data_IF_261457248615
#
_entry.id   IF_261457248615
#
_cell.length_a   1.000
_cell.length_b   1.000
_cell.length_c   1.000
_cell.angle_alpha   90.00
_cell.angle_beta   90.00
_cell.angle_gamma   90.00
#
_symmetry.space_group_name_H-M   'P 1'
#
loop_
_entity.id
_entity.type
_entity.pdbx_description
1 polymer ?
#
# COMPACT_ATOMS: atom_id res chain seq x y z
N UNK A 1 26.69 -23.64 -21.47
CA UNK A 1 26.56 -24.47 -19.78
C UNK A 1 26.14 -23.40 -18.93
N UNK A 2 25.21 -23.33 -18.25
CA UNK A 2 24.68 -23.24 -16.81
C UNK A 2 25.55 -23.15 -15.85
N UNK A 3 26.16 -21.89 -15.83
CA UNK A 3 27.33 -21.54 -14.63
C UNK A 3 26.29 -21.71 -12.76
N UNK A 4 26.27 -22.91 -12.69
CA UNK A 4 25.75 -23.28 -11.24
C UNK A 4 26.06 -22.52 -10.29
N UNK A 5 25.47 -21.28 -9.97
CA UNK A 5 26.31 -20.98 -8.84
C UNK A 5 26.41 -22.00 -7.23
N UNK A 6 27.63 -21.93 -6.63
CA UNK A 6 27.33 -22.58 -5.55
C UNK A 6 27.11 -22.20 -4.49
N UNK A 7 26.27 -23.47 -4.16
CA UNK A 7 25.40 -23.64 -2.95
C UNK A 7 23.65 -23.17 -3.23
N UNK A 8 22.89 -24.62 -3.18
CA UNK A 8 21.75 -24.33 -3.10
C UNK A 8 21.21 -23.46 -2.07
N UNK A 9 21.39 -22.52 -2.42
CA UNK A 9 20.20 -21.70 -1.17
C UNK A 9 19.06 -22.25 -0.93
N UNK A 10 18.03 -22.67 -0.34
CA UNK A 10 17.06 -23.10 0.16
C UNK A 10 16.20 -22.20 -0.56
N UNK A 11 14.75 -23.12 -1.27
CA UNK A 11 14.30 -22.03 -2.33
C UNK A 11 13.78 -21.22 -1.95
N UNK A 12 13.36 -19.92 -2.41
CA UNK A 12 12.57 -18.74 -2.21
C UNK A 12 11.09 -19.21 -2.08
N UNK A 13 10.24 -19.64 -0.67
CA UNK A 13 8.55 -19.68 -0.82
C UNK A 13 7.87 -19.01 -1.80
N UNK A 14 6.81 -19.66 -2.43
CA UNK A 14 5.92 -18.62 -3.42
C UNK A 14 4.60 -18.60 -2.72
N UNK A 15 3.85 -17.35 -2.78
CA UNK A 15 2.32 -17.09 -2.97
C UNK A 15 1.57 -17.14 -4.10
N UNK A 16 0.59 -17.61 -3.66
CA UNK A 16 -0.26 -17.71 -5.11
C UNK A 16 -0.72 -16.09 -5.26
N UNK A 17 -1.28 -15.84 -6.88
CA UNK A 17 -1.56 -14.75 -7.10
C UNK A 17 -3.36 -14.64 -7.34
N UNK A 18 -3.99 -15.30 -6.52
CA UNK A 18 -5.30 -15.38 -7.52
C UNK A 18 -5.27 -16.55 -7.66
N UNK A 19 -6.70 -17.34 -8.38
CA UNK A 19 -7.15 -18.16 -8.63
C UNK A 19 -6.21 -19.14 -10.04
N UNK A 20 -6.11 -18.18 -10.63
CA UNK A 20 -5.06 -18.72 -12.09
C UNK A 20 -3.54 -18.79 -11.43
N UNK A 21 -2.81 -19.68 -11.93
CA UNK A 21 -1.72 -20.17 -11.37
C UNK A 21 -0.43 -19.43 -11.06
N UNK A 22 -0.71 -18.51 -11.09
CA UNK A 22 0.75 -17.66 -10.75
C UNK A 22 1.00 -17.79 -9.79
N UNK A 23 2.54 -17.82 -9.17
CA UNK A 23 3.21 -17.96 -8.30
C UNK A 23 4.25 -16.61 -8.05
N UNK A 24 3.90 -15.68 -6.67
CA UNK A 24 5.29 -14.75 -6.50
C UNK A 24 5.99 -15.15 -5.35
N UNK A 25 7.27 -15.07 -5.54
CA UNK A 25 7.96 -15.31 -4.49
C UNK A 25 8.12 -14.41 -3.54
N UNK A 26 7.76 -14.92 -2.15
CA UNK A 26 7.43 -14.53 -0.85
C UNK A 26 8.48 -13.46 -0.57
N UNK A 27 9.70 -13.27 -1.23
CA UNK A 27 10.85 -12.64 -1.09
C UNK A 27 11.50 -11.76 -2.53
N UNK A 28 11.43 -10.56 -2.46
CA UNK A 28 11.45 -9.77 -3.69
C UNK A 28 12.62 -8.70 -3.08
N UNK A 29 13.19 -7.93 -4.00
CA UNK A 29 14.54 -7.11 -3.35
C UNK A 29 13.48 -5.48 -4.12
N UNK A 30 13.39 -4.31 -3.38
CA UNK A 30 13.04 -3.19 -3.40
C UNK A 30 14.11 -2.44 -3.53
N UNK A 31 13.47 -1.58 -5.18
CA UNK A 31 14.45 -1.04 -5.67
C UNK A 31 14.07 1.02 -5.26
N UNK A 32 13.42 0.60 -4.43
CA UNK A 32 12.97 2.51 -3.72
C UNK A 32 14.14 2.93 -3.19
N UNK A 33 15.05 4.20 -3.44
CA UNK A 33 15.80 5.21 -3.08
C UNK A 33 16.97 4.71 -3.43
N UNK A 34 17.01 3.66 -4.25
CA UNK A 34 18.38 3.12 -4.58
C UNK A 34 18.95 4.40 -5.84
N UNK A 35 20.19 5.10 -5.50
CA UNK A 35 20.37 6.07 -6.50
C UNK A 35 21.08 5.19 -8.09
N UNK A 36 20.91 5.74 -8.83
CA UNK A 36 20.96 5.37 -10.52
C UNK A 36 22.59 4.61 -10.10
N UNK A 37 23.33 5.13 -9.84
CA UNK A 37 24.62 4.85 -9.87
C UNK A 37 24.90 3.33 -8.79
N UNK A 38 24.14 3.27 -7.97
CA UNK A 38 24.20 1.83 -7.47
C UNK A 38 22.98 0.84 -7.82
N UNK A 39 22.40 1.30 -8.49
CA UNK A 39 21.35 0.10 -8.93
C UNK A 39 21.94 -0.85 -9.60
N UNK A 40 23.06 -0.82 -10.54
CA UNK A 40 23.43 -2.03 -11.39
C UNK A 40 24.58 -3.02 -10.28
N UNK A 41 25.22 -2.25 -9.45
CA UNK A 41 25.82 -3.32 -8.15
C UNK A 41 24.62 -3.70 -7.33
N UNK A 42 23.73 -3.50 -7.09
CA UNK A 42 22.41 -3.68 -6.37
C UNK A 42 21.79 -5.03 -7.02
N UNK A 43 21.39 -5.17 -8.07
CA UNK A 43 20.52 -6.03 -8.62
C UNK A 43 21.54 -7.23 -8.84
N UNK A 44 22.50 -6.83 -9.56
CA UNK A 44 23.56 -8.47 -10.09
C UNK A 44 24.07 -9.26 -8.15
N UNK A 45 23.95 -8.16 -7.22
CA UNK A 45 23.97 -8.95 -6.02
C UNK A 45 22.78 -9.74 -5.42
N UNK A 46 21.69 -8.77 -5.96
CA UNK A 46 20.32 -9.22 -5.90
C UNK A 46 20.14 -10.36 -6.51
N UNK A 47 20.77 -10.90 -7.89
CA UNK A 47 20.27 -12.19 -8.72
C UNK A 47 21.47 -13.20 -8.43
N UNK A 48 23.16 -12.43 -7.25
CA UNK A 48 23.92 -13.42 -7.24
C UNK A 48 23.25 -14.42 -5.97
N UNK A 49 22.60 -13.36 -4.71
CA UNK A 49 22.43 -14.12 -3.67
C UNK A 49 20.98 -14.55 -3.91
N UNK A 50 20.61 -14.74 -5.16
CA UNK A 50 19.48 -15.81 -5.17
C UNK A 50 18.24 -15.29 -5.19
N UNK A 51 17.47 -13.52 -5.17
CA UNK A 51 16.74 -13.11 -5.68
C UNK A 51 16.14 -13.57 -7.22
N UNK A 52 15.00 -13.37 -7.08
CA UNK A 52 14.22 -13.86 -8.57
C UNK A 52 12.96 -12.81 -8.16
N UNK A 53 12.37 -12.23 -7.45
CA UNK A 53 11.48 -10.93 -7.59
C UNK A 53 12.21 -9.91 -7.30
N UNK A 54 11.56 -8.49 -8.19
CA UNK A 54 11.86 -7.18 -8.29
C UNK A 54 11.36 -5.98 -8.19
N UNK A 55 10.84 -5.19 -7.35
CA UNK A 55 9.94 -3.79 -6.97
C UNK A 55 10.18 -3.19 -7.69
N UNK A 56 10.25 -2.39 -8.54
CA UNK A 56 10.46 -0.98 -9.19
C UNK A 56 8.61 -0.04 -9.61
N UNK A 57 9.46 1.15 -9.91
CA UNK A 57 8.15 1.94 -10.47
C UNK A 57 8.80 3.35 -11.29
N UNK A 58 7.87 3.79 -11.80
CA UNK A 58 8.55 4.72 -12.69
C UNK A 58 8.64 5.69 -11.80
N UNK A 59 8.86 5.99 -10.74
CA UNK A 59 8.60 7.13 -9.90
C UNK A 59 10.10 7.05 -8.68
N UNK A 60 10.54 5.68 -8.93
CA UNK A 60 11.50 5.70 -8.29
C UNK A 60 12.99 6.22 -9.27
N UNK A 61 12.80 6.59 -10.38
CA UNK A 61 13.27 7.43 -11.56
C UNK A 61 14.57 6.40 -11.40
N UNK A 62 14.75 5.41 -11.52
CA UNK A 62 15.82 4.21 -12.14
C UNK A 62 15.16 3.28 -12.43
N UNK A 63 14.15 3.09 -13.03
CA UNK A 63 13.50 1.50 -13.68
C UNK A 63 14.97 0.92 -14.88
N UNK A 64 15.03 2.47 -15.88
CA UNK A 64 16.10 2.12 -16.95
C UNK A 64 17.80 1.49 -16.97
N UNK A 65 17.79 1.39 -14.89
CA UNK A 65 19.53 0.96 -14.77
C UNK A 65 18.75 -0.65 -14.21
N UNK A 66 17.83 -0.43 -13.82
CA UNK A 66 17.57 -1.99 -13.85
C UNK A 66 17.32 -2.70 -14.74
N UNK A 67 16.86 -2.75 -15.67
CA UNK A 67 16.49 -2.84 -17.14
C UNK A 67 17.39 -3.26 -17.65
N UNK A 68 18.62 -2.21 -17.78
CA UNK A 68 19.95 -2.41 -18.17
C UNK A 68 20.56 -3.29 -17.60
N UNK A 69 20.19 -3.44 -16.27
CA UNK A 69 20.77 -4.55 -15.40
C UNK A 69 20.56 -5.96 -15.80
N UNK A 70 19.40 -6.26 -15.46
CA UNK A 70 18.39 -7.59 -15.58
C UNK A 70 18.54 -7.95 -17.18
N UNK A 71 18.80 -7.06 -18.29
CA UNK A 71 19.20 -7.54 -19.83
C UNK A 71 20.23 -8.07 -19.89
N UNK A 72 21.48 -7.15 -19.28
CA UNK A 72 22.46 -8.01 -19.41
C UNK A 72 23.01 -9.01 -18.75
N UNK A 73 22.27 -9.18 -17.43
CA UNK A 73 22.09 -10.54 -16.59
C UNK A 73 21.85 -11.76 -17.54
N UNK A 74 20.39 -11.55 -18.12
CA UNK A 74 19.87 -12.73 -19.40
C UNK A 74 20.97 -12.97 -20.32
N UNK A 75 21.42 -11.78 -21.01
CA UNK A 75 22.20 -11.80 -22.14
C UNK A 75 23.80 -12.99 -21.67
N UNK A 76 24.12 -12.64 -20.40
CA UNK A 76 25.51 -13.23 -19.21
C UNK A 76 24.85 -14.51 -19.62
N UNK A 77 23.66 -15.14 -19.57
CA UNK A 77 23.00 -16.26 -19.11
C UNK A 77 23.22 -17.00 -18.03
N UNK A 78 23.17 -15.53 -16.58
CA UNK A 78 22.75 -16.20 -15.47
C UNK A 78 21.66 -16.02 -14.95
N UNK A 79 20.67 -15.65 -15.65
CA UNK A 79 19.03 -16.00 -15.32
C UNK A 79 18.40 -15.63 -16.45
N UNK A 80 17.19 -16.47 -16.92
CA UNK A 80 16.40 -16.09 -17.91
C UNK A 80 15.21 -15.02 -17.35
N UNK A 81 14.26 -14.55 -18.34
CA UNK A 81 13.13 -13.49 -18.17
C UNK A 81 12.38 -14.65 -17.23
N UNK A 82 11.76 -15.47 -17.62
CA UNK A 82 10.73 -16.59 -17.12
C UNK A 82 11.62 -16.66 -15.43
N UNK A 83 12.76 -16.72 -15.11
CA UNK A 83 13.19 -16.89 -14.00
C UNK A 83 12.52 -15.84 -13.10
N UNK A 84 12.51 -14.20 -13.50
CA UNK A 84 11.86 -13.48 -12.95
C UNK A 84 10.75 -12.79 -12.76
N UNK A 85 10.33 -12.42 -11.51
CA UNK A 85 9.59 -11.73 -11.40
C UNK A 85 9.37 -10.52 -11.30
N UNK A 86 9.30 -9.45 -12.45
CA UNK A 86 9.05 -7.52 -12.60
C UNK A 86 7.94 -7.38 -11.68
N UNK A 87 7.89 -6.74 -11.03
CA UNK A 87 6.30 -5.40 -10.68
C UNK A 87 6.63 -4.49 -11.23
N UNK A 88 6.23 -3.48 -11.47
CA UNK A 88 5.88 -2.31 -11.84
C UNK A 88 4.78 -1.34 -11.46
N UNK A 89 4.36 0.11 -11.45
CA UNK A 89 3.11 -0.08 -10.84
C UNK A 89 2.80 1.38 -12.05
N UNK A 90 1.41 1.81 -11.93
CA UNK A 90 0.77 2.77 -12.96
C UNK A 90 0.93 4.47 -11.16
N UNK A 91 2.16 5.40 -11.78
CA UNK A 91 1.94 6.45 -10.95
C UNK A 91 0.74 7.48 -11.07
N UNK A 92 0.22 8.14 -10.00
CA UNK A 92 -0.63 9.24 -9.60
C UNK A 92 -1.29 9.76 -10.91
N UNK A 93 -0.26 10.30 -11.55
CA UNK A 93 0.00 11.45 -12.61
C UNK A 93 -0.38 10.87 -13.80
N UNK A 94 -0.47 9.53 -14.29
CA UNK A 94 -0.73 8.82 -15.14
C UNK A 94 -2.19 7.47 -14.91
N UNK A 95 -2.01 7.62 -14.22
CA UNK A 95 -3.68 7.19 -13.68
C UNK A 95 -4.60 7.93 -13.72
N UNK A 96 -6.00 7.08 -13.89
CA UNK A 96 -7.30 7.82 -13.88
C UNK A 96 -7.39 8.79 -15.89
N UNK A 97 -6.76 7.97 -16.41
CA UNK A 97 -6.86 8.16 -17.87
C UNK A 97 -6.22 7.02 -18.56
N UNK A 98 -7.16 6.13 -19.42
CA UNK A 98 -6.55 4.89 -19.83
C UNK A 98 -5.44 4.89 -20.58
N UNK A 99 -5.12 6.11 -21.74
CA UNK A 99 -4.31 6.65 -22.37
C UNK A 99 -3.20 7.16 -22.04
N UNK A 100 -3.23 7.19 -20.65
CA UNK A 100 -2.34 7.62 -19.83
C UNK A 100 -1.06 6.42 -18.84
N UNK A 101 -2.51 5.47 -18.71
CA UNK A 101 -2.31 4.41 -17.91
C UNK A 101 -1.20 3.57 -18.88
N UNK A 102 -1.85 3.05 -19.87
CA UNK A 102 -1.46 2.36 -21.24
C UNK A 102 0.12 3.01 -21.48
N UNK A 103 0.14 3.96 -21.63
CA UNK A 103 1.54 5.17 -21.99
C UNK A 103 2.69 4.59 -20.87
N UNK A 104 2.18 4.50 -19.99
CA UNK A 104 2.86 4.59 -18.38
C UNK A 104 3.49 3.27 -18.80
N UNK A 105 2.71 2.08 -18.81
CA UNK A 105 2.72 0.69 -18.95
C UNK A 105 4.27 0.70 -20.31
N UNK A 106 3.94 1.29 -20.87
CA UNK A 106 4.24 1.31 -22.52
C UNK A 106 6.10 1.65 -21.67
N UNK A 107 5.84 2.86 -21.51
CA UNK A 107 7.08 3.42 -20.51
C UNK A 107 8.05 2.74 -19.62
N UNK A 108 7.74 1.53 -19.07
CA UNK A 108 7.67 0.92 -17.88
C UNK A 108 8.19 -0.31 -18.54
N UNK A 109 7.84 -0.86 -19.35
CA UNK A 109 8.38 -1.96 -20.60
C UNK A 109 9.56 -1.64 -21.07
N UNK A 110 10.10 -0.46 -21.83
CA UNK A 110 10.76 0.38 -22.41
C UNK A 110 12.15 0.39 -21.24
N UNK A 111 11.64 0.87 -20.75
CA UNK A 111 13.08 1.25 -19.56
C UNK A 111 13.42 -0.15 -18.66
N UNK A 112 12.41 -0.95 -18.42
CA UNK A 112 12.84 -2.22 -17.87
C UNK A 112 13.56 -3.17 -18.90
N UNK A 113 13.57 -3.18 -20.15
CA UNK A 113 13.75 -3.36 -21.06
C UNK A 113 12.99 -5.36 -21.43
N UNK A 114 11.95 -4.95 -21.70
CA UNK A 114 11.05 -6.46 -21.18
C UNK A 114 9.57 -6.51 -21.94
N UNK A 115 9.36 -7.60 -22.65
CA UNK A 115 7.67 -7.55 -22.99
C UNK A 115 6.80 -7.53 -22.41
N UNK A 116 7.12 -7.98 -20.99
CA UNK A 116 5.67 -8.00 -19.76
C UNK A 116 6.47 -7.63 -18.41
N UNK A 117 5.38 -7.25 -17.58
CA UNK A 117 5.81 -7.12 -16.27
C UNK A 117 4.79 -8.55 -15.65
N UNK A 118 5.73 -9.13 -14.63
CA UNK A 118 4.66 -10.07 -13.76
C UNK A 118 3.62 -9.79 -13.23
N UNK A 119 3.77 -8.28 -12.66
CA UNK A 119 2.65 -8.05 -11.32
C UNK A 119 2.71 -6.04 -12.02
N UNK A 120 1.66 -5.54 -11.76
CA UNK A 120 1.04 -3.71 -12.37
C UNK A 120 0.36 -3.59 -11.54
N UNK A 121 1.05 -2.86 -10.83
CA UNK A 121 -0.04 -2.47 -10.07
C UNK A 121 -0.44 -0.83 -9.49
N UNK A 122 -2.00 -0.12 -9.39
CA UNK A 122 -2.10 1.05 -9.50
C UNK A 122 -1.36 1.76 -7.74
N UNK A 123 -0.44 2.55 -8.31
CA UNK A 123 0.75 2.82 -7.48
C UNK A 123 0.10 3.43 -6.06
N UNK A 124 -0.65 4.37 -5.96
CA UNK A 124 -1.60 4.62 -5.50
C UNK A 124 -3.25 4.67 -5.26
N UNK A 125 -4.17 4.59 -4.53
CA UNK A 125 -5.60 4.71 -4.84
C UNK A 125 -5.54 6.71 -4.58
N UNK A 126 -5.39 7.24 -5.39
CA UNK A 126 -5.46 8.61 -5.89
C UNK A 126 -5.13 8.97 -7.04
N UNK A 127 -5.54 10.13 -7.66
CA UNK A 127 -4.91 10.72 -9.55
C UNK A 127 -4.44 11.98 -8.67
N UNK A 128 -3.23 12.68 -9.54
CA UNK A 128 -3.17 13.75 -9.43
C UNK A 128 -3.06 14.70 -10.79
N UNK A 129 -3.62 15.48 -10.48
CA UNK A 129 -3.86 16.79 -12.48
C UNK A 129 -2.11 16.47 -12.83
N UNK A 130 -2.15 15.38 -14.17
CA UNK A 130 -0.74 15.77 -15.03
C UNK A 130 -0.85 16.85 -14.72
N UNK A 131 1.17 17.06 -14.90
CA UNK A 131 2.10 18.64 -14.93
C UNK A 131 1.50 19.11 -16.50
N UNK A 132 1.37 19.98 -16.84
CA UNK A 132 1.84 20.71 -17.68
C UNK A 132 2.86 20.55 -18.42
N UNK A 133 2.92 19.86 -19.41
CA UNK A 133 4.76 19.83 -20.25
C UNK A 133 5.35 21.15 -19.84
N UNK A 134 6.63 20.59 -18.75
CA UNK A 134 7.62 21.65 -18.51
C UNK A 134 7.57 22.46 -17.08
N UNK A 135 5.87 21.84 -16.30
CA UNK A 135 5.91 22.44 -15.14
C UNK A 135 6.67 21.23 -13.89
N UNK A 136 7.35 21.77 -13.48
CA UNK A 136 7.88 20.97 -12.36
C UNK A 136 6.97 20.01 -11.00
N UNK A 137 6.91 18.98 -10.46
CA UNK A 137 5.92 18.83 -9.45
C UNK A 137 6.82 19.34 -8.15
N UNK A 138 6.34 19.98 -7.84
CA UNK A 138 6.49 20.28 -6.35
C UNK A 138 6.25 19.71 -5.05
N UNK A 139 7.12 18.88 -4.34
CA UNK A 139 6.78 18.39 -3.22
C UNK A 139 6.28 19.05 -1.61
N UNK A 140 5.49 19.25 -0.68
CA UNK A 140 3.68 18.61 -1.14
C UNK A 140 3.55 19.08 -2.50
N UNK A 141 2.55 18.13 -2.86
CA UNK A 141 2.09 18.56 -4.39
C UNK A 141 0.51 19.76 -3.66
N UNK A 142 0.53 20.95 -4.27
CA UNK A 142 -0.35 21.63 -4.24
C UNK A 142 -2.01 21.08 -4.50
N UNK A 143 -2.90 21.38 -3.49
CA UNK A 143 -4.25 21.11 -3.12
C UNK A 143 -5.01 20.77 -4.54
N UNK A 144 -4.82 21.96 -5.36
CA UNK A 144 -5.54 21.61 -6.60
C UNK A 144 -5.03 21.20 -7.42
N UNK A 145 -4.13 20.20 -7.45
CA UNK A 145 -2.91 19.07 -8.77
C UNK A 145 -3.77 17.98 -7.75
N UNK A 146 -3.83 18.11 -6.48
CA UNK A 146 -4.75 16.46 -6.08
C UNK A 146 -6.15 16.18 -5.97
N UNK A 147 -6.33 15.35 -7.07
CA UNK A 147 -7.23 15.05 -7.52
C UNK A 147 -7.74 13.47 -6.74
N UNK A 148 -8.71 13.89 -5.63
CA UNK A 148 -9.47 12.60 -5.16
C UNK A 148 -9.94 11.63 -6.31
N UNK A 149 -9.73 10.65 -5.51
CA UNK A 149 -10.73 8.84 -5.88
C UNK A 149 -11.96 8.83 -5.47
N UNK A 150 -13.14 9.26 -6.50
CA UNK A 150 -14.50 8.49 -6.06
C UNK A 150 -13.69 6.52 -6.45
N UNK A 151 -14.83 6.44 -5.61
CA UNK A 151 -15.03 4.98 -6.12
C UNK A 151 -15.12 4.57 -7.32
N UNK A 152 -15.89 5.78 -8.16
CA UNK A 152 -15.76 5.27 -9.67
C UNK A 152 -14.47 5.27 -10.55
N UNK A 153 -14.21 6.17 -10.10
CA UNK A 153 -12.74 6.30 -10.84
C UNK A 153 -11.85 5.62 -10.61
N UNK A 154 -11.70 5.23 -9.35
CA UNK A 154 -10.63 3.71 -9.51
C UNK A 154 -11.05 2.55 -10.20
N UNK A 155 -12.51 2.20 -9.87
CA UNK A 155 -13.17 1.23 -10.94
C UNK A 155 -12.95 1.27 -12.63
N UNK A 156 -12.43 2.98 -12.58
CA UNK A 156 -12.71 2.50 -14.60
C UNK A 156 -11.12 2.86 -14.68
N UNK A 157 -10.21 3.20 -13.51
CA UNK A 157 -8.69 3.10 -13.36
C UNK A 157 -8.72 1.14 -13.55
N UNK A 158 -9.25 0.63 -12.52
CA UNK A 158 -9.07 -0.72 -12.74
C UNK A 158 -9.00 -1.65 -13.90
N UNK A 159 -10.48 -1.14 -14.39
CA UNK A 159 -10.94 -1.79 -15.86
C UNK A 159 -9.59 -1.58 -16.96
N UNK A 160 -9.02 -0.24 -17.02
CA UNK A 160 -7.61 -0.09 -17.69
C UNK A 160 -6.91 -1.19 -17.59
N UNK A 161 -6.65 -1.48 -15.94
CA UNK A 161 -5.77 -2.27 -15.48
C UNK A 161 -5.91 -3.58 -16.04
N UNK A 162 -7.33 -4.16 -16.30
CA UNK A 162 -7.73 -5.42 -16.23
C UNK A 162 -7.81 -5.56 -18.00
N UNK A 163 -7.91 -4.36 -18.71
CA UNK A 163 -8.07 -5.00 -20.15
C UNK A 163 -5.99 -4.96 -20.46
N UNK A 164 -5.34 -4.25 -19.97
CA UNK A 164 -3.59 -4.39 -20.16
C UNK A 164 -3.28 -5.47 -19.47
N UNK A 165 -4.01 -6.82 -18.64
CA UNK A 165 -3.96 -7.82 -18.69
C UNK A 165 -4.39 -8.97 -19.67
N UNK A 166 -5.44 -8.65 -20.41
CA UNK A 166 -5.77 -9.41 -21.43
C UNK A 166 -4.65 -9.39 -22.83
N UNK A 167 -3.98 -8.30 -22.98
CA UNK A 167 -2.82 -7.83 -23.57
C UNK A 167 -1.71 -9.20 -23.75
N UNK A 168 -1.47 -9.55 -22.14
CA UNK A 168 -0.19 -10.16 -22.04
C UNK A 168 1.09 -9.20 -21.51
N UNK A 169 1.07 -7.91 -21.86
CA UNK A 169 1.89 -7.37 -21.31
C UNK A 169 1.53 -7.20 -19.74
N UNK A 170 1.20 -7.43 -19.17
CA UNK A 170 1.09 -7.75 -17.62
C UNK A 170 0.11 -8.85 -17.24
N UNK A 171 0.94 -9.98 -16.49
CA UNK A 171 0.39 -10.59 -16.24
C UNK A 171 -0.50 -11.10 -15.18
N UNK A 172 -0.25 -10.39 -13.72
CA UNK A 172 -1.19 -10.34 -12.98
C UNK A 172 -1.44 -8.69 -12.57
N UNK A 173 -2.23 -8.14 -12.08
CA UNK A 173 -3.12 -6.90 -11.80
C UNK A 173 -2.96 -6.75 -9.87
N UNK A 174 -2.47 -5.75 -9.44
CA UNK A 174 -3.08 -4.94 -8.00
C UNK A 174 -3.04 -3.82 -7.69
N UNK A 175 -3.27 -3.30 -6.24
CA UNK A 175 -3.26 -2.46 -5.76
C UNK A 175 -2.38 -2.11 -4.75
N UNK A 176 -1.40 -0.73 -4.50
CA UNK A 176 -0.71 -0.92 -3.51
C UNK A 176 -1.60 0.55 -2.95
N UNK A 177 -1.08 0.51 -1.74
CA UNK A 177 -1.60 1.71 -0.44
C UNK A 177 -2.75 2.07 -0.49
N UNK A 178 -3.88 1.01 -0.20
CA UNK A 178 -5.26 1.32 0.17
C UNK A 178 -5.44 0.80 1.28
N UNK A 179 -6.86 1.86 2.05
CA UNK A 179 -6.86 0.72 3.12
C UNK A 179 -7.92 0.27 3.36
N UNK A 180 -8.37 -0.58 4.62
CA UNK A 180 -9.38 -1.43 4.56
C UNK A 180 -10.52 -1.33 4.48
N UNK A 181 -11.08 0.04 4.18
CA UNK A 181 -12.40 0.23 4.04
C UNK A 181 -12.25 0.42 2.79
N UNK A 182 -11.53 1.03 1.94
CA UNK A 182 -11.87 1.26 0.53
C UNK A 182 -11.59 0.40 0.01
N UNK A 183 -10.78 -0.75 0.48
CA UNK A 183 -10.50 -2.49 -0.35
C UNK A 183 -11.94 -3.31 0.05
N UNK A 184 -12.46 -3.11 0.84
CA UNK A 184 -13.62 -3.51 1.09
C UNK A 184 -15.13 -3.11 0.10
N UNK A 185 -15.09 -1.94 0.36
CA UNK A 185 -16.37 -1.03 -0.75
C UNK A 185 -15.30 -1.67 -2.36
N UNK A 186 -14.01 -1.36 -2.92
CA UNK A 186 -13.88 -2.11 -4.29
C UNK A 186 -13.89 -3.68 -4.57
N UNK A 187 -13.78 -4.28 -3.47
CA UNK A 187 -14.13 -5.60 -3.64
C UNK A 187 -15.36 -6.05 -3.36
N UNK A 188 -16.74 -5.50 -2.91
CA UNK A 188 -18.22 -5.68 -3.04
C UNK A 188 -18.89 -4.83 -4.39
N UNK A 189 -18.11 -5.05 -5.74
CA UNK A 189 -18.44 -4.43 -6.88
C UNK A 189 -18.18 -5.92 -7.55
N UNK A 190 -19.54 -6.32 -8.22
CA UNK A 190 -19.82 -7.95 -8.71
C UNK A 190 -18.92 -8.12 -9.94
N UNK A 191 -18.17 -7.09 -10.85
CA UNK A 191 -17.43 -7.49 -11.40
C UNK A 191 -15.89 -7.22 -11.20
N UNK A 192 -15.41 -7.20 -10.53
CA UNK A 192 -13.92 -6.86 -10.32
C UNK A 192 -13.24 -8.04 -9.47
N UNK A 193 -12.17 -8.38 -10.21
CA UNK A 193 -11.13 -9.83 -9.92
C UNK A 193 -9.74 -9.25 -9.74
N UNK A 194 -10.15 -8.75 -8.58
CA UNK A 194 -8.71 -8.19 -7.39
C UNK A 194 -7.69 -8.93 -7.15
N UNK A 195 -5.87 -9.34 -7.39
CA UNK A 195 -5.42 -10.77 -7.20
C UNK A 195 -4.28 -10.52 -6.36
N UNK A 196 -3.92 -9.39 -6.01
CA UNK A 196 -2.94 -8.35 -4.81
C UNK A 196 -2.76 -7.28 -4.56
N UNK A 197 -2.17 -7.19 -2.95
CA UNK A 197 -2.34 -6.05 -2.58
C UNK A 197 -0.86 -5.73 -1.81
N UNK A 198 -0.50 -4.25 -2.43
CA UNK A 198 0.90 -3.83 -1.91
C UNK A 198 1.30 -2.73 -0.59
N UNK A 199 1.39 -2.90 0.55
CA UNK A 199 1.24 -2.46 1.85
C UNK A 199 2.15 -1.85 2.46
N UNK A 200 1.95 -0.91 3.08
CA UNK A 200 3.29 -0.56 4.15
C UNK A 200 2.55 -1.68 5.44
N UNK A 201 3.88 -2.69 5.97
CA UNK A 201 3.54 -3.37 6.83
C UNK A 201 5.18 -4.04 7.70
N UNK A 202 4.81 -4.05 9.04
CA UNK A 202 5.87 -4.45 9.43
C UNK A 202 5.77 -3.98 11.31
N UNK A 203 6.79 -5.10 12.23
CA UNK A 203 6.16 -4.51 13.37
C UNK A 203 5.25 -3.92 14.20
N UNK A 204 5.38 -2.39 13.84
CA UNK A 204 5.03 -1.42 13.92
C UNK A 204 3.66 -1.20 13.64
N UNK A 205 3.17 -1.76 12.31
CA UNK A 205 2.10 -1.33 11.60
C UNK A 205 1.88 -2.84 10.84
N UNK A 206 0.90 -3.72 11.47
CA UNK A 206 0.96 -4.92 10.94
C UNK A 206 -0.37 -5.39 9.79
N UNK A 207 -1.39 -4.23 10.12
CA UNK A 207 -2.42 -3.86 8.92
C UNK A 207 -3.00 -5.35 9.15
N UNK A 208 -3.41 -5.84 10.68
CA UNK A 208 -4.21 -6.58 10.86
C UNK A 208 -5.55 -7.30 10.18
N UNK A 209 -6.32 -6.42 10.27
CA UNK A 209 -7.74 -6.02 10.05
C UNK A 209 -7.86 -6.00 8.26
N UNK A 210 -7.03 -4.90 7.39
CA UNK A 210 -6.51 -5.56 6.19
C UNK A 210 -6.09 -6.96 5.49
N UNK A 211 -5.19 -7.33 6.61
CA UNK A 211 -5.03 -8.45 6.10
C UNK A 211 -5.84 -9.58 5.79
N UNK A 212 -6.93 -9.60 7.24
CA UNK A 212 -8.04 -10.51 7.09
C UNK A 212 -8.61 -10.38 6.24
N UNK A 213 -8.99 -8.95 5.53
CA UNK A 213 -9.83 -9.12 4.41
C UNK A 213 -9.40 -9.47 3.12
N UNK A 214 -7.61 -9.36 2.91
CA UNK A 214 -7.25 -10.06 1.92
C UNK A 214 -7.14 -11.54 1.80
N UNK A 215 -7.29 -12.12 3.00
CA UNK A 215 -6.95 -13.78 3.12
C UNK A 215 -8.40 -14.23 3.09
N UNK A 216 -9.57 -13.04 3.13
CA UNK A 216 -10.85 -13.83 2.94
C UNK A 216 -11.14 -14.04 1.54
N UNK A 217 -10.31 -13.29 0.64
CA UNK A 217 -10.51 -13.05 -0.88
C UNK A 217 -9.45 -13.34 -1.19
N UNK A 218 -8.91 -14.28 -0.64
CA UNK A 218 -7.51 -14.75 -1.50
C UNK A 218 -6.39 -14.17 -2.15
N UNK A 219 -6.17 -12.92 -1.64
CA UNK A 219 -5.32 -11.81 -2.12
C UNK A 219 -4.29 -11.59 -1.32
N UNK A 220 -3.46 -11.67 -2.03
CA UNK A 220 -2.09 -12.00 -1.63
C UNK A 220 -1.45 -10.70 -0.93
N UNK A 221 -0.45 -10.24 -0.28
CA UNK A 221 0.05 -8.93 0.42
C UNK A 221 1.55 -9.22 0.28
N UNK A 222 2.15 -8.12 -0.28
CA UNK A 222 3.13 -7.67 -0.04
C UNK A 222 3.44 -6.50 0.81
N UNK A 223 4.41 -6.64 2.03
CA UNK A 223 5.09 -5.41 2.52
C UNK A 223 6.16 -4.39 1.88
N UNK A 224 5.71 -3.65 1.81
CA UNK A 224 6.92 -2.50 1.72
C UNK A 224 7.04 -1.77 3.01
N UNK A 225 8.42 -1.49 3.38
CA UNK A 225 9.24 -0.90 4.26
C UNK A 225 8.79 -2.02 5.62
N UNK A 226 9.34 -3.44 5.18
CA UNK A 226 8.90 -4.57 5.95
C UNK A 226 10.34 -4.39 7.23
N UNK A 227 11.47 -3.16 6.94
CA UNK A 227 12.30 -3.00 7.78
C UNK A 227 11.86 -1.39 8.58
N UNK A 228 11.52 -1.22 8.57
CA UNK A 228 10.63 0.43 8.87
C UNK A 228 11.96 1.56 8.03
N UNK A 229 12.06 1.17 6.95
CA UNK A 229 12.55 2.21 5.62
C UNK A 229 14.00 2.96 6.36
N UNK A 230 14.70 2.59 6.80
CA UNK A 230 16.04 3.49 8.30
C UNK A 230 16.36 4.42 6.90
N UNK A 231 16.58 4.28 5.72
CA UNK A 231 17.07 5.19 4.64
C UNK A 231 15.75 5.87 3.79
N UNK A 232 15.32 6.39 4.72
CA UNK A 232 14.09 6.99 4.03
C UNK A 232 14.50 8.29 3.26
N UNK A 233 13.98 9.21 2.60
CA UNK A 233 14.59 10.44 2.28
C UNK A 233 14.17 10.98 3.28
N UNK A 234 14.16 12.51 3.53
CA UNK A 234 14.30 13.72 4.78
C UNK A 234 12.96 14.14 4.13
N UNK A 235 12.23 14.19 2.90
CA UNK A 235 11.27 14.44 2.59
C UNK A 235 9.87 13.90 2.64
N UNK A 236 10.74 12.49 3.44
CA UNK A 236 9.41 11.61 3.91
C UNK A 236 9.41 11.61 5.97
N UNK A 237 10.48 12.14 6.37
CA UNK A 237 10.55 11.89 7.83
C UNK A 237 10.32 13.55 8.12
N UNK A 238 8.98 13.53 8.69
CA UNK A 238 8.24 14.05 9.09
C UNK A 238 8.51 14.54 10.58
N UNK A 239 8.77 15.75 11.25
CA UNK A 239 9.17 16.21 12.36
C UNK A 239 8.14 15.87 13.31
N UNK A 240 7.39 15.81 13.27
CA UNK A 240 6.34 15.39 14.05
C UNK A 240 6.26 13.86 14.46
N UNK A 241 6.69 12.96 13.42
CA UNK A 241 6.88 11.11 13.99
C UNK A 241 7.83 11.03 14.61
N UNK A 242 7.65 10.48 15.79
CA UNK A 242 9.23 10.00 16.38
C UNK A 242 9.23 9.05 15.22
N UNK A 243 10.99 8.57 14.99
CA UNK A 243 11.33 7.99 14.13
C UNK A 243 12.00 6.43 15.05
N UNK A 244 11.22 5.94 15.58
CA UNK A 244 11.96 5.18 16.01
C UNK A 244 12.61 3.98 15.34
N UNK A 245 13.66 3.17 15.64
CA UNK A 245 14.40 2.50 14.82
C UNK A 245 14.11 1.31 15.08
N UNK A 246 13.19 0.50 14.17
CA UNK A 246 12.37 -0.74 14.17
C UNK A 246 13.49 -1.75 14.43
N UNK A 247 15.19 -1.77 13.67
CA UNK A 247 15.65 -2.88 13.76
C UNK A 247 16.59 -2.64 15.01
N UNK A 248 16.19 -1.35 15.69
CA UNK A 248 16.78 -1.56 17.22
C UNK A 248 15.74 -1.53 18.34
N UNK A 249 14.54 -2.21 17.82
CA UNK A 249 13.72 -2.96 19.13
C UNK A 249 14.09 -3.31 20.35
N UNK A 250 13.59 -3.54 21.41
CA UNK A 250 14.33 -4.40 22.54
C UNK A 250 13.77 -6.27 22.41
N UNK A 251 12.51 -5.77 21.69
CA UNK A 251 11.90 -6.96 21.76
C UNK A 251 12.48 -8.11 20.23
N UNK A 252 12.96 -6.99 19.43
CA UNK A 252 13.06 -7.69 18.16
C UNK A 252 14.80 -8.31 18.15
N UNK A 253 15.51 -6.92 19.20
CA UNK A 253 17.05 -7.34 19.21
C UNK A 253 16.99 -8.67 20.68
N UNK A 254 16.03 -8.77 21.16
CA UNK A 254 16.34 -9.80 22.16
C UNK A 254 16.21 -11.38 21.58
N UNK A 255 14.97 -11.07 20.58
CA UNK A 255 14.87 -12.01 19.75
C UNK A 255 15.99 -12.34 18.67
N UNK A 256 16.50 -11.62 18.24
CA UNK A 256 17.62 -11.59 16.84
C UNK A 256 19.20 -12.22 18.07
N UNK A 257 19.36 -12.12 19.46
CA UNK A 257 19.88 -12.14 20.56
C UNK A 257 19.88 -14.03 20.59
N UNK A 258 18.42 -14.24 20.95
CA UNK A 258 18.12 -15.49 21.47
C UNK A 258 18.58 -16.90 20.30
N UNK A 259 18.34 -16.46 18.80
CA UNK A 259 17.78 -17.53 17.63
C UNK A 259 20.03 -17.14 17.30
N UNK A 260 20.71 -16.02 17.50
CA UNK A 260 22.06 -15.82 16.66
C UNK A 260 21.77 -15.04 15.16
N UNK A 261 20.92 -14.46 14.93
CA UNK A 261 20.24 -13.89 13.85
C UNK A 261 20.45 -12.47 13.67
N UNK A 262 20.16 -11.85 12.62
CA UNK A 262 20.16 -10.63 12.76
C UNK A 262 19.10 -9.71 13.03
N UNK A 263 18.71 -8.34 13.41
CA UNK A 263 17.49 -7.79 13.98
C UNK A 263 16.15 -7.61 12.25
N UNK A 264 17.15 -7.69 11.10
CA UNK A 264 16.18 -7.58 10.31
C UNK A 264 15.86 -9.22 9.57
N UNK A 265 16.50 -9.77 9.62
CA UNK A 265 15.91 -11.49 9.60
C UNK A 265 14.57 -11.58 10.17
N UNK A 266 15.04 -11.03 11.65
CA UNK A 266 13.57 -11.25 12.58
C UNK A 266 12.23 -10.88 12.32
N UNK A 267 12.81 -9.62 11.66
CA UNK A 267 11.35 -8.61 11.31
C UNK A 267 11.02 -8.87 9.96
N UNK A 268 11.97 -9.48 9.20
CA UNK A 268 11.57 -10.13 7.79
C UNK A 268 10.65 -11.66 8.02
N UNK A 269 11.69 -12.59 8.98
CA UNK A 269 11.33 -13.97 9.22
C UNK A 269 9.52 -13.98 10.15
N UNK A 270 9.39 -13.19 10.86
CA UNK A 270 8.15 -12.81 11.26
C UNK A 270 6.85 -12.48 10.16
N UNK A 271 7.44 -11.72 9.12
CA UNK A 271 6.35 -11.24 8.10
C UNK A 271 6.04 -12.61 7.37
N UNK A 272 7.21 -13.22 6.92
CA UNK A 272 7.30 -14.13 6.23
C UNK A 272 6.18 -15.98 6.99
N UNK A 273 6.70 -15.78 7.91
CA UNK A 273 5.90 -17.16 9.01
C UNK A 273 4.35 -16.22 8.83
N UNK A 274 4.03 -15.06 8.37
CA UNK A 274 2.46 -14.73 7.91
C UNK A 274 1.76 -14.90 7.05
N UNK A 275 2.59 -15.13 5.96
CA UNK A 275 2.30 -15.42 4.62
C UNK A 275 2.17 -14.21 3.45
N UNK A 276 3.16 -13.13 4.25
CA UNK A 276 2.96 -12.09 3.38
C UNK A 276 4.46 -12.00 3.00
N UNK A 277 4.28 -11.44 1.32
CA UNK A 277 5.47 -11.33 1.11
C UNK A 277 6.62 -9.75 0.77
N UNK A 278 7.48 -9.76 0.74
CA UNK A 278 8.76 -9.49 1.70
C UNK A 278 10.02 -8.05 0.27
N UNK A 279 9.54 -7.08 0.03
CA UNK A 279 10.48 -6.31 -0.30
C UNK A 279 11.42 -5.54 0.01
N UNK A 280 12.21 -5.93 0.79
CA UNK A 280 13.47 -5.25 1.68
C UNK A 280 14.06 -4.63 0.45
N UNK A 281 14.93 -3.31 0.84
CA UNK A 281 16.08 -2.52 -0.03
C UNK A 281 17.17 -2.89 0.25
N UNK A 282 18.19 -2.55 -0.13
CA UNK A 282 19.46 -2.18 0.19
C UNK A 282 20.52 -1.94 -0.56
N UNK A 283 21.47 -1.11 -0.45
CA UNK A 283 22.31 -1.05 -1.25
C UNK A 283 23.81 -1.54 -1.10
N UNK A 284 24.31 -2.02 -0.08
CA UNK A 284 25.11 -2.97 0.85
C UNK A 284 24.93 -4.59 0.23
N UNK A 285 25.85 -4.58 -0.42
CA UNK A 285 25.88 -6.43 -0.59
C UNK A 285 25.60 -7.36 0.24
N UNK A 286 26.47 -7.48 1.64
CA UNK A 286 26.20 -8.13 2.94
C UNK A 286 24.76 -8.26 3.13
N UNK A 287 24.14 -7.11 3.36
CA UNK A 287 22.71 -6.96 3.10
C UNK A 287 21.60 -7.51 2.23
N UNK A 288 22.20 -7.12 1.47
CA UNK A 288 20.82 -8.07 -0.06
C UNK A 288 21.21 -9.58 0.55
N UNK A 289 22.48 -10.07 0.91
CA UNK A 289 22.80 -11.28 0.88
C UNK A 289 21.65 -11.91 1.93
N UNK A 290 22.27 -11.23 3.56
CA UNK A 290 21.88 -11.57 4.23
C UNK A 290 20.26 -11.65 5.06
N UNK A 291 20.16 -10.45 4.02
CA UNK A 291 18.20 -10.38 4.36
C UNK A 291 17.64 -11.70 3.62
N UNK A 292 18.19 -12.15 2.32
CA UNK A 292 17.85 -13.51 2.24
C UNK A 292 17.72 -14.49 2.55
N UNK A 293 19.37 -15.23 2.72
CA UNK A 293 19.72 -16.28 3.60
C UNK A 293 19.46 -16.82 4.84
N UNK A 294 19.27 -15.10 5.60
CA UNK A 294 19.24 -14.88 6.80
C UNK A 294 17.57 -15.09 7.47
N UNK A 295 16.75 -14.50 6.45
CA UNK A 295 15.30 -14.47 6.69
C UNK A 295 15.03 -16.18 6.35
N UNK A 296 15.72 -16.96 5.39
CA UNK A 296 14.88 -18.07 5.10
C UNK A 296 15.52 -19.17 5.73
N UNK A 297 16.56 -18.83 6.46
CA UNK A 297 17.40 -19.88 7.57
C UNK A 297 16.48 -19.30 8.92
N UNK A 298 16.15 -18.42 9.18
CA UNK A 298 15.56 -17.84 10.56
C UNK A 298 13.63 -18.39 10.88
N UNK A 299 13.26 -17.89 9.76
CA UNK A 299 12.01 -18.24 9.60
C UNK A 299 11.04 -19.12 9.93
N UNK A 300 11.96 -20.43 9.83
CA UNK A 300 11.34 -21.90 9.91
C UNK A 300 11.45 -21.96 11.75
N UNK A 301 12.37 -21.61 12.46
CA UNK A 301 12.80 -21.61 13.95
C UNK A 301 12.09 -20.34 14.54
N UNK A 302 11.37 -19.16 14.17
CA UNK A 302 10.77 -18.45 14.61
C UNK A 302 9.72 -19.47 15.97
N UNK A 303 9.80 -19.19 17.27
CA UNK A 303 8.47 -19.87 18.64
C UNK A 303 7.04 -19.13 17.87
N UNK A 304 6.32 -19.88 18.79
CA UNK A 304 4.86 -18.67 18.84
C UNK A 304 5.45 -18.00 19.75
N UNK A 305 6.07 -17.77 20.93
CA UNK A 305 6.64 -16.86 21.83
C UNK A 305 7.02 -15.78 21.11
N UNK A 306 8.16 -15.74 20.13
CA UNK A 306 9.18 -15.00 19.21
C UNK A 306 8.07 -13.90 18.67
N UNK A 307 6.80 -14.65 17.90
CA UNK A 307 6.22 -14.08 16.79
C UNK A 307 4.99 -13.32 17.87
N UNK A 308 4.77 -13.79 18.77
CA UNK A 308 4.23 -12.92 19.86
C UNK A 308 4.78 -12.00 20.44
N UNK A 309 6.00 -11.95 20.93
CA UNK A 309 6.84 -10.99 21.46
C UNK A 309 6.52 -9.94 20.29
N UNK A 310 6.82 -10.11 19.00
CA UNK A 310 6.85 -9.10 18.35
C UNK A 310 5.41 -8.52 17.30
N UNK A 311 4.55 -9.47 17.38
CA UNK A 311 2.95 -9.17 17.56
C UNK A 311 2.53 -8.01 18.48
N UNK A 312 3.21 -7.75 19.64
CA UNK A 312 3.03 -6.98 20.91
C UNK A 312 3.54 -5.16 20.31
N UNK A 313 4.24 -5.54 19.62
CA UNK A 313 4.79 -4.27 19.28
C UNK A 313 4.08 -3.61 17.81
N UNK A 314 2.44 -3.92 17.78
CA UNK A 314 1.82 -3.00 16.84
C UNK A 314 1.15 -1.96 17.38
N UNK A 315 1.52 -0.88 16.61
CA UNK A 315 1.03 0.99 17.05
C UNK A 315 0.83 1.84 16.29
N UNK A 316 0.38 1.18 15.06
CA UNK A 316 -0.37 1.91 14.20
C UNK A 316 0.99 2.89 13.23
N UNK A 317 1.80 2.29 13.66
CA UNK A 317 3.47 3.44 13.04
C UNK A 317 3.42 4.03 11.40
N UNK A 318 3.38 4.43 10.86
CA UNK A 318 3.17 4.74 9.68
C UNK A 318 4.68 5.36 9.39
N UNK A 319 5.68 4.50 8.68
CA UNK A 319 6.88 5.67 8.60
C UNK A 319 6.92 6.59 7.06
N UNK A 320 5.81 6.18 6.19
CA UNK A 320 5.37 6.58 4.98
C UNK A 320 4.49 7.36 5.20
N UNK A 321 3.73 7.99 6.01
CA UNK A 321 2.44 8.40 6.43
C UNK A 321 2.96 10.39 5.37
N UNK A 322 4.17 10.44 5.31
CA UNK A 322 4.27 12.27 4.58
C UNK A 322 3.43 11.43 2.75
N UNK A 323 3.95 10.28 2.39
CA UNK A 323 3.81 9.88 1.02
C UNK A 323 2.60 10.24 0.91
N UNK A 324 1.62 9.76 1.82
CA UNK A 324 0.36 9.96 1.62
C UNK A 324 -0.25 11.55 1.73
N UNK A 325 0.62 12.03 2.74
CA UNK A 325 0.32 13.67 3.26
C UNK A 325 0.64 14.80 2.08
N UNK A 326 1.86 13.67 0.99
CA UNK A 326 2.14 14.72 -0.17
C UNK A 326 1.02 14.69 -1.27
N UNK A 327 0.46 13.70 -1.87
CA UNK A 327 -0.30 12.97 -3.24
C UNK A 327 -1.66 13.06 -2.60
N UNK A 328 -2.23 13.52 -1.59
CA UNK A 328 -3.82 13.93 -1.21
C UNK A 328 -4.38 14.04 0.01
N UNK A 329 -4.06 14.74 0.59
CA UNK A 329 -4.19 15.41 2.13
C UNK A 329 -4.30 16.99 1.53
N UNK A 330 -5.77 16.71 2.71
CA UNK A 330 -6.15 18.24 2.75
C UNK A 330 -5.96 18.48 3.87
N UNK A 331 -5.48 19.47 4.03
CA UNK A 331 -5.68 20.55 5.24
C UNK A 331 -6.46 20.16 6.53
N UNK A 332 -6.12 19.64 7.32
CA UNK A 332 -7.22 19.41 8.62
C UNK A 332 -7.34 17.65 8.75
N UNK A 333 -7.03 17.24 7.50
CA UNK A 333 -7.08 15.85 7.79
C UNK A 333 -6.40 14.86 8.14
N UNK A 334 -7.12 13.79 8.89
CA UNK A 334 -6.18 12.94 9.58
C UNK A 334 -5.39 11.86 8.39
N UNK A 335 -4.34 11.30 9.05
CA UNK A 335 -3.90 10.01 8.65
C UNK A 335 -4.92 9.30 8.16
N UNK A 336 -5.43 8.87 9.29
CA UNK A 336 -6.25 7.74 9.16
C UNK A 336 -7.72 8.22 8.42
N UNK A 337 -8.16 9.37 8.63
CA UNK A 337 -9.17 9.88 7.44
C UNK A 337 -8.94 9.52 5.94
N UNK A 338 -7.51 9.84 5.85
CA UNK A 338 -6.85 9.18 4.68
C UNK A 338 -7.00 7.86 3.82
N UNK A 339 -6.01 7.27 4.89
CA UNK A 339 -6.49 5.67 4.88
C UNK A 339 -8.25 5.47 4.94
N UNK A 340 -8.58 5.74 5.10
CA UNK A 340 -10.24 5.51 5.67
C UNK A 340 -11.12 5.85 4.54
N UNK A 341 -10.75 6.86 3.86
CA UNK A 341 -11.07 7.77 2.97
C UNK A 341 -12.61 8.41 3.56
N UNK A 342 -12.30 8.90 4.75
CA UNK A 342 -13.68 9.44 5.40
C UNK A 342 -13.45 11.32 4.84
N UNK A 343 -14.48 11.48 4.34
CA UNK A 343 -14.82 13.27 4.25
C UNK A 343 -14.07 13.57 5.27
N UNK A 344 -13.13 14.93 4.73
CA UNK A 344 -12.24 15.56 5.93
C UNK A 344 -13.60 16.34 7.04
N UNK A 345 -13.19 16.59 8.13
CA UNK A 345 -13.77 16.75 9.24
C UNK A 345 -14.23 18.33 8.73
N UNK A 346 -15.43 18.59 9.07
CA UNK A 346 -16.32 19.30 8.63
C UNK A 346 -15.52 20.97 9.72
N UNK A 347 -15.85 21.93 8.96
CA UNK A 347 -15.31 22.85 9.55
C UNK A 347 -15.38 23.40 10.75
N UNK A 348 -15.24 23.68 11.80
CA UNK A 348 -15.13 24.25 13.12
C UNK A 348 -16.41 25.09 12.78
N UNK A 349 -18.12 24.42 12.81
CA UNK A 349 -19.63 25.40 12.64
C UNK A 349 -19.48 26.56 13.75
N UNK A 350 -19.02 27.60 13.94
CA UNK A 350 -19.46 28.19 14.69
C UNK A 350 -21.00 28.39 15.66
N UNK A 351 -21.14 28.13 16.73
CA UNK A 351 -22.18 27.64 17.32
C UNK A 351 -23.65 28.60 16.90
N UNK A 352 -23.28 29.75 15.78
CA UNK A 352 -24.37 30.07 14.85
C UNK A 352 -25.04 29.44 13.40
N UNK A 353 -24.23 28.40 12.69
CA UNK A 353 -24.26 27.59 12.03
C UNK A 353 -24.79 26.44 12.53
N UNK A 354 -24.43 26.08 13.30
CA UNK A 354 -25.03 24.69 14.32
C UNK A 354 -26.96 24.92 14.09
N UNK A 355 -26.87 26.15 14.40
CA UNK A 355 -28.28 26.56 14.86
C UNK A 355 -29.37 26.75 13.58
N UNK A 356 -28.46 27.44 12.43
CA UNK A 356 -28.75 27.57 10.97
C UNK A 356 -29.32 26.35 10.54
N UNK A 357 -28.31 25.05 10.70
CA UNK A 357 -28.85 23.82 10.19
C UNK A 357 -30.19 22.84 10.68
N UNK A 358 -29.96 23.27 12.54
CA UNK A 358 -31.04 22.67 13.26
C UNK A 358 -32.66 23.50 12.73
N UNK A 359 -32.39 25.10 12.50
CA UNK A 359 -33.78 25.47 12.21
C UNK A 359 -34.13 25.22 10.59
N UNK A 360 -33.09 25.31 9.71
CA UNK A 360 -33.71 24.28 8.61
C UNK A 360 -34.27 22.87 8.23
N UNK A 361 -33.35 22.36 9.30
CA UNK A 361 -34.21 21.12 9.56
C UNK A 361 -35.65 20.55 10.40
N UNK A 362 -35.60 21.49 11.32
CA UNK A 362 -37.20 21.89 12.31
C UNK A 362 -38.13 22.56 10.67
N UNK A 363 -37.74 22.84 9.73
CA UNK A 363 -38.72 23.97 8.53
C UNK A 363 -38.84 22.88 7.65
N UNK A 364 -38.06 21.72 7.42
CA UNK A 364 -38.14 20.88 6.59
C UNK A 364 -38.84 19.92 7.08
N UNK A 365 -39.22 19.81 8.51
CA UNK A 365 -40.21 18.56 9.09
C UNK A 365 -41.39 19.06 9.51
N UNK A 366 -41.68 20.44 9.71
CA UNK A 366 -42.81 21.29 9.30
C UNK A 366 -43.72 20.80 8.27
N UNK A 367 -42.61 21.43 7.19
CA UNK A 367 -43.20 21.25 5.73
C UNK A 367 -43.56 19.65 5.22
N UNK A 368 -42.80 19.13 5.22
CA UNK A 368 -43.28 17.40 4.96
C UNK A 368 -44.10 17.03 5.87
N UNK A 369 -44.63 17.52 7.13
CA UNK A 369 -45.86 17.37 8.26
C UNK A 369 -47.01 17.93 7.52
N UNK A 370 -46.79 18.96 7.25
CA UNK A 370 -48.16 19.73 6.16
C UNK A 370 -48.63 19.29 5.05
N UNK A 371 -47.40 18.43 4.50
CA UNK A 371 -48.25 17.52 2.79
C UNK A 371 -49.03 15.72 3.32
N UNK A 372 -49.00 15.26 4.70
CA UNK A 372 -49.53 13.76 4.53
C UNK A 372 -50.20 14.22 5.74
N UNK A 373 -50.92 14.48 5.90
CA UNK A 373 -51.96 15.07 6.74
C UNK A 373 -53.28 14.77 6.29
N UNK A 374 -53.91 14.26 5.57
CA UNK A 374 -55.59 13.38 5.83
C UNK A 374 -56.13 12.85 6.99
N UNK A 375 -57.08 13.19 7.35
CA UNK A 375 -57.57 12.89 8.81
C UNK A 375 -57.12 13.33 10.00
N UNK A 376 -58.60 14.44 9.93
CA UNK A 376 -58.43 14.82 11.41
C UNK A 376 -59.23 14.00 12.40
N UNK A 377 -58.28 13.08 13.43
CA UNK A 377 -58.69 12.61 14.25
C UNK A 377 -57.45 12.09 15.47
N UNK A 378 -56.11 12.31 15.04
CA UNK A 378 -55.14 11.89 16.01
C UNK A 378 -54.95 13.20 16.70
N UNK A 379 -55.32 14.11 17.04
CA UNK A 379 -54.56 15.38 17.18
C UNK A 379 -55.13 15.48 18.81
N UNK A 380 -56.18 15.45 19.12
CA UNK A 380 -56.58 15.30 20.28
C UNK A 380 -55.95 15.14 21.80
N UNK A 381 -55.41 14.35 21.34
CA UNK A 381 -54.76 13.28 22.73
C UNK A 381 -53.64 13.44 22.97
N UNK A 382 -52.35 14.33 22.32
CA UNK A 382 -51.15 14.41 22.60
C UNK A 382 -51.20 16.06 23.31
N UNK A 383 -52.14 16.78 23.12
CA UNK A 383 -52.16 18.06 23.48
C UNK A 383 -52.67 17.74 25.10
N UNK A 384 -53.47 16.75 25.49
CA UNK A 384 -53.91 16.52 26.98
C UNK A 384 -52.85 15.99 28.04
N UNK A 385 -51.51 15.71 27.52
CA UNK A 385 -50.29 14.83 27.97
C UNK A 385 -49.20 16.11 28.41
N UNK A 386 -49.33 17.56 28.24
CA UNK A 386 -48.73 18.23 28.36
C UNK A 386 -48.96 19.54 29.76
N UNK A 387 -49.86 19.47 29.82
CA UNK A 387 -50.11 21.08 30.39
C UNK A 387 -50.74 20.28 31.87
N UNK A 388 -50.17 20.96 32.97
CA UNK A 388 -51.07 21.03 34.10
C UNK A 388 -50.15 20.26 35.16
N UNK A 389 -49.08 20.94 36.39
CA UNK A 389 -48.34 19.96 37.08
C UNK A 389 -47.50 21.14 37.76
N UNK A 390 -48.06 22.55 38.33
CA UNK A 390 -47.53 23.50 39.29
C UNK A 390 -47.50 23.13 40.70
N UNK A 391 -46.08 23.00 41.24
CA UNK A 391 -45.76 23.42 42.42
C UNK A 391 -46.69 23.81 43.83
N UNK A 392 -47.08 23.34 45.43
CA UNK A 392 -46.06 23.90 46.08
C UNK A 392 -45.48 23.26 47.52
N UNK A 393 -45.16 24.35 48.73
CA UNK A 393 -43.81 24.27 49.00
C UNK A 393 -43.14 23.98 49.97
N UNK A 394 -41.83 24.09 50.34
CA UNK A 394 -41.68 25.44 51.56
C UNK A 394 -40.12 25.77 51.18
#
# INVERSE_FOLDING_TARGET
>A
MKRTLPGAAAAVPALPLGPSAGQMPQIGFGTWGLQPQEVSTAIRAAVAAGYRSFDCAPVYQNERQVGETLSALIAEGVVTRSELFITSKVPPADACSQHRTERALRQSLHDLRTGYVDLYLIHWPFCVRSPEPGRPRPWPLPLEDQLGYSAEQLREEWRTIEALVATRAVRHAGLANIGERRLAKFLASPDLAVRPAVVELHPYNQMRALRALCASHGIAVTAYSSLGSPARPAKYQVQADAHPLLLADPAITQVATAHGASAAAVALGWAMRRGVALIPKSAHRERIASNLAGTLALAPSLSPGDLAAIDALERGHHYLAAGWRGYAWKRGQSLQELLDDAPPPLPPVGLGAALLLLACCCALVVCKARRHAVSRDAAHEVVRRLSFGGMPPI
#
